data_IF_094561993892
#
_entry.id   IF_094561993892
#
_cell.length_a   1.000
_cell.length_b   1.000
_cell.length_c   1.000
_cell.angle_alpha   90.00
_cell.angle_beta   90.00
_cell.angle_gamma   90.00
#
_symmetry.space_group_name_H-M   'P 1'
#
loop_
_entity.id
_entity.type
_entity.pdbx_description
1 polymer ?
#
# COMPACT_ATOMS: atom_id res chain seq x y z
N UNK A 1 -9.37 -7.14 -2.57
CA UNK A 1 -8.73 -6.51 -2.90
C UNK A 1 -7.78 -5.85 -3.77
N UNK A 2 -6.89 -7.57 -3.87
CA UNK A 2 -6.16 -7.15 -5.39
C UNK A 2 -6.86 -6.34 -6.52
N UNK A 3 -7.91 -6.49 -7.13
CA UNK A 3 -9.25 -6.10 -8.19
C UNK A 3 -8.92 -4.70 -8.25
N UNK A 4 -9.49 -4.45 -6.94
CA UNK A 4 -9.87 -2.86 -6.51
C UNK A 4 -8.38 -2.02 -6.80
N UNK A 5 -7.36 -2.73 -5.65
CA UNK A 5 -5.98 -1.94 -6.48
C UNK A 5 -5.86 -1.94 -7.69
N UNK A 6 -5.58 -3.02 -8.91
CA UNK A 6 -5.18 -3.19 -9.84
C UNK A 6 -6.32 -1.86 -10.53
N UNK A 7 -7.47 -1.77 -10.21
CA UNK A 7 -8.47 -0.89 -10.83
C UNK A 7 -8.06 0.66 -10.60
N UNK A 8 -7.58 0.97 -9.71
CA UNK A 8 -7.47 1.98 -9.07
C UNK A 8 -5.84 2.77 -10.28
N UNK A 9 -4.70 1.74 -9.77
CA UNK A 9 -3.76 1.86 -10.72
C UNK A 9 -3.65 2.41 -12.22
N UNK A 10 -4.88 1.22 -12.89
CA UNK A 10 -5.10 1.29 -14.41
C UNK A 10 -5.77 2.30 -14.45
N UNK A 11 -6.58 3.28 -13.43
CA UNK A 11 -7.49 4.68 -13.88
C UNK A 11 -6.51 5.73 -13.62
N UNK A 12 -5.84 5.43 -12.89
CA UNK A 12 -4.20 6.55 -12.81
C UNK A 12 -4.03 6.92 -14.19
N UNK A 13 -3.18 5.58 -14.74
CA UNK A 13 -2.74 5.68 -16.04
C UNK A 13 -3.38 6.02 -17.03
N UNK A 14 -4.93 5.47 -16.84
CA UNK A 14 -5.45 6.04 -17.71
C UNK A 14 -6.33 7.58 -18.32
N UNK A 15 -5.98 8.08 -16.76
CA UNK A 15 -6.31 9.79 -16.77
C UNK A 15 -4.88 10.44 -16.43
N UNK A 16 -3.80 10.23 -15.78
CA UNK A 16 -2.80 10.96 -15.85
C UNK A 16 -1.17 10.54 -16.66
N UNK A 17 -1.31 9.55 -17.20
CA UNK A 17 -0.19 8.38 -17.91
C UNK A 17 0.77 7.67 -17.46
N UNK A 18 1.35 6.74 -18.04
CA UNK A 18 2.04 5.98 -16.73
C UNK A 18 3.66 6.57 -17.16
N UNK A 19 4.09 7.32 -16.03
CA UNK A 19 4.70 8.00 -15.73
C UNK A 19 5.19 8.49 -14.32
N UNK A 20 6.44 8.24 -13.69
CA UNK A 20 6.97 8.69 -12.48
C UNK A 20 7.47 9.66 -11.99
N UNK A 21 8.41 10.34 -12.93
CA UNK A 21 9.11 11.53 -12.69
C UNK A 21 9.05 12.41 -13.93
N UNK A 22 9.19 13.72 -13.84
CA UNK A 22 9.04 14.39 -14.97
C UNK A 22 10.02 16.17 -14.99
N UNK A 23 10.19 16.15 -15.72
CA UNK A 23 11.90 17.57 -16.17
C UNK A 23 10.98 18.39 -16.79
N UNK A 24 10.88 19.89 -16.50
CA UNK A 24 10.41 20.61 -17.54
C UNK A 24 11.57 21.65 -17.47
N UNK A 25 12.11 22.32 -18.66
CA UNK A 25 13.18 22.74 -18.80
C UNK A 25 13.78 23.08 -19.98
N UNK A 26 15.04 24.11 -20.57
CA UNK A 26 14.78 23.92 -22.13
C UNK A 26 16.20 23.38 -21.89
N UNK A 27 15.68 22.19 -22.84
CA UNK A 27 16.30 20.90 -22.63
C UNK A 27 16.51 20.78 -24.34
N UNK A 28 17.57 20.13 -24.70
CA UNK A 28 17.94 20.02 -26.54
C UNK A 28 17.95 18.38 -26.46
N UNK A 29 17.87 18.14 -27.50
CA UNK A 29 17.57 16.62 -28.20
C UNK A 29 18.89 15.78 -27.56
N UNK A 30 19.81 16.56 -27.65
CA UNK A 30 21.39 15.51 -27.03
C UNK A 30 21.05 15.34 -25.49
N UNK A 31 20.13 16.38 -25.15
CA UNK A 31 19.95 15.49 -23.23
C UNK A 31 19.12 14.28 -22.93
N UNK A 32 18.02 14.03 -23.87
CA UNK A 32 17.35 13.07 -24.21
C UNK A 32 18.16 11.31 -24.01
N UNK A 33 18.67 11.64 -25.41
CA UNK A 33 19.92 10.44 -25.09
C UNK A 33 20.56 10.62 -23.89
N UNK A 34 20.74 11.26 -22.85
CA UNK A 34 21.45 11.35 -21.37
C UNK A 34 20.78 10.51 -20.28
N UNK A 35 19.70 11.16 -20.66
CA UNK A 35 18.16 10.47 -19.46
C UNK A 35 18.14 9.18 -19.57
N UNK A 36 17.72 8.65 -21.07
CA UNK A 36 17.78 7.09 -21.23
C UNK A 36 18.94 6.64 -21.11
N UNK A 37 19.90 6.85 -20.82
CA UNK A 37 21.20 5.80 -20.52
C UNK A 37 21.43 5.85 -19.10
N UNK A 38 20.50 6.51 -18.46
CA UNK A 38 20.54 6.80 -16.41
C UNK A 38 20.01 5.15 -16.22
N UNK A 39 21.15 3.98 -15.68
CA UNK A 39 20.78 2.66 -15.06
C UNK A 39 19.47 2.38 -14.98
N UNK A 40 18.48 3.12 -14.49
CA UNK A 40 17.48 2.81 -13.92
C UNK A 40 15.82 3.45 -14.21
N UNK A 41 16.48 3.96 -15.52
CA UNK A 41 15.26 4.33 -16.49
C UNK A 41 15.01 3.43 -17.42
N UNK A 42 13.74 3.27 -17.73
CA UNK A 42 13.39 2.25 -18.68
C UNK A 42 12.54 3.20 -20.22
N UNK A 43 11.96 4.58 -19.95
CA UNK A 43 11.54 4.74 -21.19
C UNK A 43 11.19 6.45 -20.84
N UNK A 44 11.49 7.32 -22.13
CA UNK A 44 11.58 8.31 -21.81
C UNK A 44 10.70 9.29 -22.94
N UNK A 45 9.81 10.07 -22.65
CA UNK A 45 8.64 10.62 -23.62
C UNK A 45 8.55 11.49 -23.37
N UNK A 46 8.88 12.88 -24.76
CA UNK A 46 8.60 14.16 -24.85
C UNK A 46 6.65 14.25 -24.22
N UNK A 47 6.31 14.92 -23.78
CA UNK A 47 4.94 15.46 -23.45
C UNK A 47 5.03 16.53 -24.31
N UNK A 48 4.13 16.77 -25.55
CA UNK A 48 3.81 17.28 -26.29
C UNK A 48 2.47 18.21 -25.97
N UNK A 49 1.90 18.20 -25.07
CA UNK A 49 0.47 18.96 -24.68
C UNK A 49 1.43 19.70 -23.64
N UNK A 50 2.15 19.56 -22.51
CA UNK A 50 2.66 20.12 -22.10
C UNK A 50 3.98 21.39 -22.35
N UNK A 51 4.38 21.14 -23.44
CA UNK A 51 5.73 21.16 -24.03
C UNK A 51 5.69 22.86 -24.94
N UNK A 52 6.47 23.56 -25.12
CA UNK A 52 6.38 24.84 -25.39
C UNK A 52 7.84 25.04 -26.31
N UNK A 53 7.60 26.25 -27.28
CA UNK A 53 8.96 27.02 -28.03
C UNK A 53 9.83 26.60 -27.25
N UNK A 54 9.09 27.42 -25.91
CA UNK A 54 11.26 27.40 -24.92
C UNK A 54 11.26 26.24 -24.15
N UNK A 55 10.06 25.77 -23.57
CA UNK A 55 10.35 24.72 -22.31
C UNK A 55 10.16 23.23 -22.79
N UNK A 56 10.58 22.26 -23.01
CA UNK A 56 10.59 20.61 -23.36
C UNK A 56 10.28 20.21 -21.74
N UNK A 57 9.30 19.22 -21.95
CA UNK A 57 8.81 18.60 -20.83
C UNK A 57 8.91 17.68 -21.05
N UNK A 58 9.46 16.65 -20.44
CA UNK A 58 9.73 15.01 -20.81
C UNK A 58 9.42 14.15 -19.43
N UNK A 59 8.89 13.33 -19.53
CA UNK A 59 8.28 12.07 -19.19
C UNK A 59 8.71 11.22 -18.70
N UNK A 60 9.74 10.66 -17.63
CA UNK A 60 10.33 9.30 -17.42
C UNK A 60 9.78 8.38 -16.50
N UNK A 61 9.67 7.64 -17.60
CA UNK A 61 9.38 5.98 -16.64
C UNK A 61 11.03 5.04 -16.13
N UNK A 62 10.69 4.67 -14.93
CA UNK A 62 12.10 3.97 -14.22
C UNK A 62 11.47 2.59 -14.23
N UNK A 63 12.79 1.64 -13.87
CA UNK A 63 12.39 0.35 -14.29
C UNK A 63 12.14 0.21 -12.58
N UNK A 64 12.95 0.58 -11.88
CA UNK A 64 12.60 0.37 -10.34
C UNK A 64 11.87 2.10 -9.97
N UNK A 65 10.46 1.66 -9.55
CA UNK A 65 10.00 2.66 -9.14
C UNK A 65 10.12 3.64 -8.34
N UNK A 66 10.95 2.53 -6.84
CA UNK A 66 11.57 2.98 -5.55
C UNK A 66 12.41 3.89 -5.44
N UNK A 67 13.35 3.81 -6.47
CA UNK A 67 14.34 4.67 -6.91
C UNK A 67 14.38 6.42 -6.91
N UNK A 68 12.93 6.65 -7.92
CA UNK A 68 12.51 7.54 -8.55
C UNK A 68 13.01 9.23 -7.73
N UNK A 69 12.57 8.97 -6.17
CA UNK A 69 13.02 9.98 -5.34
C UNK A 69 14.88 10.18 -5.44
N UNK A 70 15.25 9.33 -5.49
CA UNK A 70 16.63 8.89 -5.12
C UNK A 70 17.77 9.54 -6.54
N UNK A 71 17.09 8.85 -7.70
CA UNK A 71 17.28 9.05 -9.68
C UNK A 71 17.36 10.34 -10.07
N UNK A 72 16.17 10.68 -9.53
CA UNK A 72 15.78 12.44 -10.11
C UNK A 72 15.99 13.32 -10.00
N UNK A 73 16.89 13.70 -8.84
CA UNK A 73 17.87 14.66 -8.61
C UNK A 73 18.96 14.45 -8.93
N UNK A 74 19.36 13.48 -9.34
CA UNK A 74 20.84 13.06 -10.01
C UNK A 74 20.80 13.12 -11.39
N UNK A 75 19.84 12.82 -12.33
CA UNK A 75 19.23 13.38 -13.87
C UNK A 75 19.41 14.85 -13.60
N UNK A 76 18.28 15.67 -12.84
CA UNK A 76 18.55 17.00 -12.90
C UNK A 76 19.94 17.67 -12.53
N UNK A 77 20.80 17.16 -11.75
CA UNK A 77 21.97 17.54 -11.63
C UNK A 77 22.91 17.07 -12.61
N UNK A 78 22.72 16.38 -13.70
CA UNK A 78 23.48 15.77 -14.22
C UNK A 78 23.25 16.76 -15.94
N UNK A 79 21.82 17.14 -15.85
CA UNK A 79 21.68 18.13 -16.94
C UNK A 79 21.24 19.80 -16.57
N UNK A 80 21.83 20.12 -15.62
CA UNK A 80 22.52 21.25 -15.12
C UNK A 80 20.75 21.78 -14.86
N UNK A 81 19.50 21.15 -14.21
CA UNK A 81 18.08 21.82 -14.26
C UNK A 81 18.38 21.66 -12.54
N UNK A 82 17.08 22.75 -12.47
CA UNK A 82 17.01 23.34 -11.19
C UNK A 82 15.95 22.41 -10.59
N UNK A 83 16.45 21.80 -9.01
CA UNK A 83 15.10 20.70 -8.82
C UNK A 83 13.90 20.99 -8.57
N UNK A 84 13.53 22.34 -8.97
CA UNK A 84 12.13 23.04 -8.88
C UNK A 84 11.33 22.65 -10.13
N UNK A 85 12.56 22.34 -11.26
CA UNK A 85 11.71 22.12 -12.64
C UNK A 85 11.07 20.12 -12.63
N UNK A 86 11.51 19.43 -11.47
CA UNK A 86 11.16 17.91 -11.03
C UNK A 86 10.12 18.01 -10.71
N UNK A 87 9.09 17.16 -11.22
CA UNK A 87 7.69 16.90 -10.53
C UNK A 87 7.77 15.06 -10.40
N UNK A 88 6.94 14.71 -9.75
CA UNK A 88 6.60 13.44 -9.36
C UNK A 88 5.21 13.25 -9.54
N UNK A 89 4.77 11.32 -9.96
CA UNK A 89 3.68 11.49 -10.32
C UNK A 89 3.40 10.97 -8.39
N UNK A 90 3.03 12.02 -7.83
CA UNK A 90 2.27 11.20 -6.51
C UNK A 90 1.10 10.31 -6.31
N UNK A 91 0.26 10.54 -7.59
CA UNK A 91 -0.70 9.73 -7.31
C UNK A 91 -0.41 8.28 -7.36
N UNK A 92 0.43 7.96 -9.02
CA UNK A 92 0.93 7.05 -9.30
C UNK A 92 1.58 6.16 -8.46
N UNK A 93 2.82 7.00 -7.68
CA UNK A 93 3.77 6.63 -6.53
C UNK A 93 2.66 6.46 -5.30
N UNK A 94 2.24 7.19 -4.49
CA UNK A 94 1.23 6.33 -3.44
C UNK A 94 0.79 4.96 -3.90
N UNK A 95 -0.12 4.95 -4.88
CA UNK A 95 -0.90 3.73 -5.15
C UNK A 95 -0.07 2.38 -4.92
N UNK A 96 1.46 2.54 -5.40
CA UNK A 96 2.60 0.97 -5.02
C UNK A 96 2.92 1.79 -4.00
N UNK A 97 2.49 2.35 -2.68
CA UNK A 97 3.18 2.82 -1.32
C UNK A 97 4.50 3.33 -1.51
N UNK A 98 5.10 3.84 -2.59
CA UNK A 98 6.04 4.69 -2.66
C UNK A 98 5.95 6.34 -1.82
N UNK A 99 6.56 6.82 -1.19
CA UNK A 99 6.46 8.20 -0.49
C UNK A 99 7.65 9.05 -0.54
N UNK A 100 8.02 10.42 -0.94
CA UNK A 100 8.79 11.24 -0.49
C UNK A 100 9.39 10.87 0.86
N UNK A 101 10.92 10.36 0.39
CA UNK A 101 11.42 10.38 1.72
C UNK A 101 11.35 11.57 2.73
N UNK A 102 11.45 12.94 2.04
CA UNK A 102 11.75 14.27 2.44
C UNK A 102 10.34 14.87 3.22
N UNK A 103 9.02 13.75 2.48
CA UNK A 103 7.62 13.99 3.65
C UNK A 103 7.38 12.85 3.90
N UNK A 104 7.36 13.69 5.44
CA UNK A 104 7.00 13.03 6.51
C UNK A 104 5.46 12.52 6.83
N UNK A 105 4.71 12.49 5.74
CA UNK A 105 3.64 12.88 6.62
C UNK A 105 3.33 11.39 5.36
N UNK A 106 2.47 10.53 5.84
CA UNK A 106 1.93 8.81 5.64
C UNK A 106 0.88 9.30 4.74
N UNK A 107 0.92 8.22 3.60
CA UNK A 107 0.20 8.97 2.23
C UNK A 107 -1.34 8.43 2.59
N UNK A 108 -2.07 9.69 2.18
CA UNK A 108 -3.62 9.18 3.00
C UNK A 108 -4.21 8.04 2.62
N UNK A 109 -3.59 7.52 1.41
CA UNK A 109 -4.19 6.32 1.15
C UNK A 109 -3.78 5.37 1.91
N UNK A 110 -2.99 5.23 2.52
CA UNK A 110 -2.01 4.34 3.36
C UNK A 110 -3.20 4.21 4.81
N UNK A 111 -3.07 5.36 5.41
CA UNK A 111 -4.06 5.79 6.52
C UNK A 111 -5.39 5.22 6.43
N UNK A 112 -5.60 5.66 4.91
CA UNK A 112 -6.90 5.13 4.84
C UNK A 112 -7.09 3.20 5.26
N UNK A 113 -5.99 2.83 4.52
CA UNK A 113 -6.18 1.27 4.72
C UNK A 113 -5.71 0.90 6.05
N UNK A 114 -4.59 1.60 6.69
CA UNK A 114 -4.69 0.86 8.11
C UNK A 114 -6.16 1.01 8.83
N UNK A 115 -6.49 2.74 8.60
CA UNK A 115 -7.98 2.59 9.28
C UNK A 115 -8.95 1.53 9.32
N UNK A 116 -9.23 1.26 7.74
CA UNK A 116 -9.90 0.03 7.30
C UNK A 116 -10.06 -1.10 7.86
N UNK A 117 -8.52 -1.74 7.59
CA UNK A 117 -7.74 -2.55 8.28
C UNK A 117 -7.94 -3.29 9.59
N UNK A 118 -7.84 -1.71 10.33
CA UNK A 118 -8.51 -1.86 11.99
C UNK A 118 -9.79 -1.36 12.26
N UNK A 119 -10.55 -1.08 11.71
CA UNK A 119 -12.44 -1.11 11.71
C UNK A 119 -13.02 -2.88 11.79
N UNK A 120 -12.26 -3.16 10.68
CA UNK A 120 -12.68 -4.61 10.19
C UNK A 120 -12.36 -5.97 11.50
N UNK A 121 -10.67 -5.32 11.77
CA UNK A 121 -10.15 -6.57 12.97
C UNK A 121 -10.84 -6.16 14.01
N UNK A 122 -11.05 -5.27 14.43
CA UNK A 122 -12.36 -4.94 15.94
C UNK A 122 -13.64 -5.31 15.87
N UNK A 123 -14.38 -5.26 14.53
CA UNK A 123 -15.52 -5.87 14.40
C UNK A 123 -15.31 -7.49 14.61
N UNK A 124 -14.02 -7.69 13.95
CA UNK A 124 -14.08 -9.27 14.37
C UNK A 124 -13.45 -9.60 15.62
N UNK A 125 -13.08 -8.81 16.30
CA UNK A 125 -13.07 -9.31 17.64
C UNK A 125 -14.17 -9.37 18.40
N UNK A 126 -15.05 -8.55 18.41
CA UNK A 126 -16.39 -8.40 18.60
C UNK A 126 -17.47 -9.33 18.79
N UNK A 127 -17.02 -9.85 17.37
CA UNK A 127 -17.86 -10.99 16.90
C UNK A 127 -17.95 -12.42 17.79
N UNK A 128 -16.24 -12.97 17.55
CA UNK A 128 -15.83 -13.38 18.25
C UNK A 128 -16.25 -13.52 19.96
N UNK A 129 -16.19 -12.63 20.29
CA UNK A 129 -16.33 -12.23 22.17
C UNK A 129 -17.59 -12.52 22.27
N UNK A 130 -18.65 -11.95 21.15
CA UNK A 130 -20.20 -11.88 21.52
C UNK A 130 -20.68 -13.40 21.53
N UNK A 131 -20.00 -14.21 20.16
CA UNK A 131 -19.80 -15.70 19.60
C UNK A 131 -19.61 -16.81 20.84
N UNK A 132 -18.48 -16.22 21.42
CA UNK A 132 -18.11 -17.08 22.69
C UNK A 132 -19.10 -17.01 23.92
N UNK A 133 -19.20 -15.69 24.43
CA UNK A 133 -20.12 -15.52 25.39
C UNK A 133 -21.74 -15.82 25.38
N UNK A 134 -22.28 -16.58 24.10
CA UNK A 134 -23.27 -16.98 23.99
C UNK A 134 -23.45 -18.11 24.10
N UNK A 135 -22.13 -18.77 23.43
CA UNK A 135 -21.84 -20.57 23.66
C UNK A 135 -21.74 -20.71 24.82
N UNK A 136 -20.94 -20.11 25.61
CA UNK A 136 -20.48 -20.09 26.96
C UNK A 136 -21.77 -20.45 27.95
N UNK A 137 -23.03 -19.56 27.94
CA UNK A 137 -24.21 -19.13 28.37
C UNK A 137 -24.94 -20.16 28.35
N UNK A 138 -25.03 -21.04 27.04
CA UNK A 138 -25.34 -22.03 26.74
C UNK A 138 -25.30 -23.35 27.34
N UNK A 139 -23.74 -23.50 27.91
CA UNK A 139 -23.05 -24.48 28.61
C UNK A 139 -23.33 -24.52 30.10
N UNK A 140 -23.60 -23.33 30.34
CA UNK A 140 -23.23 -22.96 31.82
C UNK A 140 -24.46 -24.28 32.57
N UNK A 141 -25.54 -24.84 32.25
CA UNK A 141 -26.19 -25.86 32.67
C UNK A 141 -25.70 -27.53 32.45
N UNK A 142 -24.66 -27.26 31.66
CA UNK A 142 -23.68 -28.71 32.07
C UNK A 142 -22.59 -28.58 32.83
N UNK A 143 -21.78 -27.57 32.57
CA UNK A 143 -20.74 -27.25 33.49
C UNK A 143 -21.30 -27.36 35.29
N UNK A 144 -22.87 -27.24 35.70
CA UNK A 144 -23.51 -27.47 36.77
C UNK A 144 -23.74 -28.98 37.23
N UNK A 145 -23.79 -29.88 35.92
CA UNK A 145 -24.08 -30.99 35.27
C UNK A 145 -22.52 -31.99 36.29
N UNK A 146 -21.58 -31.36 35.43
CA UNK A 146 -20.22 -32.25 35.47
C UNK A 146 -19.73 -31.64 36.95
N UNK A 147 -19.76 -30.48 37.59
CA UNK A 147 -19.52 -30.36 38.92
C UNK A 147 -20.54 -31.03 40.13
N UNK A 148 -21.56 -31.27 39.70
CA UNK A 148 -22.54 -31.96 40.66
C UNK A 148 -21.75 -33.81 40.69
N UNK A 149 -21.20 -33.91 39.65
CA UNK A 149 -20.71 -35.30 39.53
C UNK A 149 -19.14 -35.83 40.18
N UNK A 150 -18.72 -34.52 40.95
CA UNK A 150 -17.49 -34.30 41.43
C UNK A 150 -16.41 -34.15 40.13
N UNK A 151 -16.76 -33.17 38.87
CA UNK A 151 -15.51 -32.67 38.16
C UNK A 151 -14.54 -31.54 38.70
N UNK A 152 -13.51 -31.48 38.29
CA UNK A 152 -12.65 -30.47 39.36
C UNK A 152 -12.84 -29.15 38.40
N UNK A 153 -12.67 -27.63 38.67
CA UNK A 153 -12.51 -26.74 37.87
C UNK A 153 -11.42 -26.70 36.48
N UNK A 154 -10.62 -27.51 37.00
CA UNK A 154 -9.18 -27.69 36.25
C UNK A 154 -9.31 -28.62 35.23
N UNK A 155 -10.42 -29.41 35.53
CA UNK A 155 -11.08 -30.73 34.42
C UNK A 155 -11.59 -29.88 33.43
N UNK A 156 -12.80 -29.11 33.88
CA UNK A 156 -13.52 -28.67 32.93
C UNK A 156 -12.88 -27.46 32.00
N UNK A 157 -12.15 -26.62 32.68
CA UNK A 157 -11.42 -25.67 31.74
C UNK A 157 -10.43 -26.01 30.82
N UNK A 158 -9.80 -27.44 31.29
CA UNK A 158 -8.83 -28.10 30.40
C UNK A 158 -9.71 -28.81 29.43
N UNK A 159 -10.66 -29.56 29.53
CA UNK A 159 -11.86 -29.61 28.13
C UNK A 159 -12.29 -28.80 27.23
N UNK A 160 -12.55 -27.19 28.21
CA UNK A 160 -12.97 -26.60 27.50
C UNK A 160 -11.68 -25.64 26.40
N UNK A 161 -10.50 -25.62 26.62
CA UNK A 161 -9.34 -25.44 26.29
C UNK A 161 -8.95 -26.31 24.67
N UNK A 162 -9.19 -27.50 24.77
CA UNK A 162 -8.80 -28.57 24.09
C UNK A 162 -10.59 -28.35 22.89
N UNK A 163 -11.21 -28.04 23.55
CA UNK A 163 -11.87 -27.79 22.08
C UNK A 163 -11.66 -26.69 21.56
N UNK A 164 -11.71 -25.55 22.03
CA UNK A 164 -11.37 -24.41 21.30
C UNK A 164 -10.23 -24.59 20.91
N UNK A 165 -9.17 -25.26 20.65
CA UNK A 165 -7.67 -25.90 19.92
C UNK A 165 -8.54 -26.52 18.97
N UNK A 166 -9.27 -27.48 18.90
CA UNK A 166 -9.66 -28.36 18.00
C UNK A 166 -10.77 -27.60 17.10
N UNK A 167 -11.24 -26.38 17.10
CA UNK A 167 -12.08 -25.14 16.51
C UNK A 167 -11.12 -24.51 16.09
N UNK A 168 -9.88 -24.24 16.23
CA UNK A 168 -9.10 -23.30 15.79
C UNK A 168 -8.13 -24.13 14.77
N UNK A 169 -7.91 -25.55 14.72
CA UNK A 169 -6.73 -26.21 13.83
C UNK A 169 -8.00 -26.34 12.63
N UNK A 170 -8.85 -27.36 13.16
CA UNK A 170 -9.96 -27.73 12.01
C UNK A 170 -10.88 -26.33 11.46
N UNK A 171 -10.57 -25.41 10.69
CA UNK A 171 -11.01 -24.33 9.90
C UNK A 171 -12.28 -25.10 9.00
N UNK A 172 -13.68 -25.22 9.33
CA UNK A 172 -14.67 -25.64 8.17
C UNK A 172 -14.80 -24.39 7.13
#
# INVERSE_FOLDING_TARGET
FYNFWNYEIESVVLEEGNWQGRISGALEEDELSEIENFANVKTVAINEDLSDDQTLVVDICFDNMRAVYQDMPLIAQQLGVPETSVSYHESLLSSYFINDPQNSNPPLLMAFYLFVLLLVSVSLILIIHNSFAVSMNARVHQFGIFSSIGATPGQIRTCLLQEAAMLCVLPI
#
